data_IF_500115546800
#
_entry.id   IF_500115546800
#
_cell.length_a   1.000
_cell.length_b   1.000
_cell.length_c   1.000
_cell.angle_alpha   90.00
_cell.angle_beta   90.00
_cell.angle_gamma   90.00
#
_symmetry.space_group_name_H-M   'P 1'
#
loop_
_entity.id
_entity.type
_entity.pdbx_description
1 polymer ?
#
# COMPACT_ATOMS: atom_id res chain seq x y z
N UNK A 1 -6.45 16.43 -11.32
CA UNK A 1 -5.92 16.63 -10.38
C UNK A 1 -5.36 15.43 -9.45
N UNK A 2 -4.42 15.80 -8.33
CA UNK A 2 -3.97 14.00 -8.19
C UNK A 2 -5.19 13.72 -6.99
N UNK A 3 -5.17 11.93 -6.93
CA UNK A 3 -6.04 11.60 -6.12
C UNK A 3 -5.63 10.92 -5.19
N UNK A 4 -5.54 10.75 -3.73
CA UNK A 4 -5.43 9.62 -2.74
C UNK A 4 -5.87 8.75 -2.14
N UNK A 5 -5.58 7.75 -1.70
CA UNK A 5 -6.55 6.87 -1.03
C UNK A 5 -5.65 5.96 0.16
N UNK A 6 -6.59 6.95 1.68
CA UNK A 6 -5.86 6.35 2.65
C UNK A 6 -6.47 4.72 3.53
N UNK A 7 -5.41 3.95 3.13
CA UNK A 7 -5.50 2.40 4.06
C UNK A 7 -5.19 2.39 5.39
N UNK A 8 -5.82 2.19 6.38
CA UNK A 8 -5.46 1.72 7.40
C UNK A 8 -5.23 0.24 7.97
N UNK A 9 -4.38 -0.28 8.33
CA UNK A 9 -4.57 -1.53 8.49
C UNK A 9 -3.85 -1.56 10.43
N UNK A 10 -4.46 -2.41 10.73
CA UNK A 10 -4.30 -3.66 12.12
C UNK A 10 -3.65 -4.96 12.06
N UNK A 11 -2.58 -5.36 11.94
CA UNK A 11 -1.89 -6.80 11.74
C UNK A 11 -2.32 -7.35 12.70
N UNK A 12 -2.86 -8.22 13.02
CA UNK A 12 -3.06 -9.72 14.34
C UNK A 12 -1.71 -9.54 14.75
N UNK A 13 -1.88 -9.83 16.02
CA UNK A 13 -0.64 -10.28 16.71
C UNK A 13 0.99 -10.54 16.38
N UNK A 14 0.34 -11.66 15.96
CA UNK A 14 1.13 -12.85 15.57
C UNK A 14 1.65 -13.16 14.39
N UNK A 15 1.25 -11.88 13.28
CA UNK A 15 1.48 -11.95 12.13
C UNK A 15 2.22 -10.30 11.61
N UNK A 16 2.79 -9.60 12.80
CA UNK A 16 2.96 -8.54 12.64
C UNK A 16 4.28 -8.51 12.09
N UNK A 17 5.02 -9.91 11.71
CA UNK A 17 6.38 -10.38 11.70
C UNK A 17 6.59 -10.24 10.56
N UNK A 18 5.29 -11.34 9.83
CA UNK A 18 5.04 -11.92 8.06
C UNK A 18 4.73 -10.78 7.58
N UNK A 19 3.80 -9.44 8.56
CA UNK A 19 3.70 -8.51 7.53
C UNK A 19 4.57 -7.30 7.23
N UNK A 20 5.21 -7.60 7.95
CA UNK A 20 6.43 -6.22 8.09
C UNK A 20 7.28 -6.90 6.79
N UNK A 21 7.97 -8.17 6.98
CA UNK A 21 8.38 -8.74 5.65
C UNK A 21 7.91 -8.63 4.11
N UNK A 22 6.62 -8.65 4.43
CA UNK A 22 5.41 -8.82 3.30
C UNK A 22 5.32 -7.21 2.74
N UNK A 23 5.24 -6.34 3.39
CA UNK A 23 5.57 -5.01 2.99
C UNK A 23 6.59 -4.35 2.11
N UNK A 24 7.96 -4.85 2.97
CA UNK A 24 9.30 -4.79 2.50
C UNK A 24 9.26 -5.29 0.74
N UNK A 25 8.93 -6.76 0.78
CA UNK A 25 8.89 -7.39 -0.36
C UNK A 25 8.08 -6.99 -1.47
N UNK A 26 7.47 -6.62 -1.07
CA UNK A 26 6.15 -5.38 -1.93
C UNK A 26 6.60 -4.34 -2.51
N UNK A 27 7.04 -3.47 -2.02
CA UNK A 27 7.95 -2.10 -2.07
C UNK A 27 8.97 -2.45 -2.82
N UNK A 28 9.92 -3.50 -2.68
CA UNK A 28 11.33 -3.92 -3.87
C UNK A 28 10.11 -4.51 -5.04
N UNK A 29 9.71 -4.82 -5.27
CA UNK A 29 8.97 -5.05 -6.45
C UNK A 29 8.76 -4.30 -7.12
N UNK A 30 7.63 -3.77 -6.07
CA UNK A 30 6.82 -1.85 -6.65
C UNK A 30 8.16 -1.32 -7.61
N UNK A 31 9.66 -1.26 -6.89
CA UNK A 31 10.19 -0.74 -7.43
C UNK A 31 10.68 -0.79 -8.62
N UNK A 32 10.48 -1.84 -8.95
CA UNK A 32 11.27 -2.18 -10.57
C UNK A 32 9.98 -2.22 -11.61
N UNK A 33 9.19 -2.54 -11.33
CA UNK A 33 7.54 -2.86 -11.92
C UNK A 33 6.50 -2.26 -11.72
N UNK A 34 6.61 -0.82 -11.07
CA UNK A 34 5.69 0.59 -11.17
C UNK A 34 5.64 0.77 -12.59
N UNK A 35 6.13 1.23 -12.74
CA UNK A 35 5.73 1.83 -14.33
C UNK A 35 4.85 0.35 -15.75
N UNK A 36 5.69 -0.38 -15.62
CA UNK A 36 4.47 -1.57 -15.98
C UNK A 36 3.39 -1.87 -15.71
N UNK A 37 3.20 -2.04 -14.20
CA UNK A 37 2.15 -2.27 -13.98
C UNK A 37 0.73 -1.47 -13.42
N UNK A 38 1.39 -0.37 -12.95
CA UNK A 38 0.66 1.17 -12.21
C UNK A 38 1.27 2.19 -12.64
N UNK A 39 1.14 2.32 -13.94
CA UNK A 39 1.54 3.69 -14.36
C UNK A 39 0.67 4.53 -14.19
N UNK A 40 -0.84 4.28 -13.96
CA UNK A 40 -1.67 5.44 -13.20
C UNK A 40 -1.43 5.64 -11.65
N UNK A 41 0.03 5.15 -10.87
CA UNK A 41 0.09 5.72 -9.86
C UNK A 41 1.42 6.37 -9.93
N UNK A 42 1.24 7.67 -8.82
CA UNK A 42 1.57 8.81 -8.16
C UNK A 42 2.76 8.20 -7.72
N UNK A 43 2.37 7.71 -6.56
CA UNK A 43 3.52 7.01 -5.12
C UNK A 43 2.52 5.89 -4.39
N UNK A 44 3.25 5.01 -4.04
CA UNK A 44 2.94 4.40 -2.52
C UNK A 44 3.72 4.76 -1.52
N UNK A 45 3.16 4.77 -0.25
CA UNK A 45 3.92 5.71 0.98
C UNK A 45 3.44 4.75 1.79
N UNK A 46 4.06 3.90 3.27
CA UNK A 46 3.56 3.50 4.22
C UNK A 46 4.47 3.72 5.50
N UNK A 47 3.55 4.08 6.39
CA UNK A 47 3.68 4.65 7.42
C UNK A 47 3.16 3.91 8.64
N UNK A 48 4.17 3.83 9.64
CA UNK A 48 3.92 3.35 10.94
C UNK A 48 3.41 4.48 12.21
N UNK A 49 1.97 4.54 12.80
CA UNK A 49 1.66 5.23 13.23
C UNK A 49 2.28 5.21 14.81
N UNK A 50 2.18 6.25 15.04
CA UNK A 50 3.38 6.28 16.55
C UNK A 50 2.32 7.35 17.70
N UNK A 51 2.37 7.04 18.90
CA UNK A 51 1.80 7.84 19.79
C UNK A 51 2.44 9.22 19.71
N UNK A 52 2.10 10.21 19.59
CA UNK A 52 2.47 12.20 19.56
C UNK A 52 3.04 12.13 21.53
N UNK A 53 2.94 11.48 21.97
CA UNK A 53 3.70 11.40 23.35
C UNK A 53 5.21 11.37 23.86
N UNK A 54 4.95 9.82 23.54
CA UNK A 54 6.22 8.68 23.83
C UNK A 54 6.77 8.81 22.53
N UNK A 55 6.47 8.79 21.33
CA UNK A 55 7.03 8.11 19.82
C UNK A 55 6.98 6.76 20.05
N UNK A 56 6.11 5.96 20.56
CA UNK A 56 5.97 4.65 20.28
C UNK A 56 5.07 3.89 19.28
N UNK A 57 5.46 3.30 18.65
CA UNK A 57 4.22 2.74 18.06
C UNK A 57 3.55 2.20 18.64
N UNK A 58 2.27 2.26 17.68
CA UNK A 58 0.77 1.92 18.41
C UNK A 58 0.03 0.63 17.52
N UNK A 59 1.01 0.07 17.23
CA UNK A 59 0.80 -1.18 16.17
C UNK A 59 -0.59 -0.59 14.85
N UNK A 60 -0.38 0.37 14.57
CA UNK A 60 -1.31 0.71 13.34
C UNK A 60 -0.65 1.18 11.90
N UNK A 61 -0.91 0.90 11.21
CA UNK A 61 0.20 1.07 9.85
C UNK A 61 -0.94 2.19 9.02
N UNK A 62 -0.49 2.42 8.64
CA UNK A 62 -1.15 3.74 7.10
C UNK A 62 -0.59 3.48 5.59
N UNK A 63 -1.16 3.03 4.87
CA UNK A 63 -0.72 3.46 3.51
C UNK A 63 -2.10 4.22 2.46
N UNK A 64 -0.77 5.02 2.07
CA UNK A 64 -1.31 5.92 0.91
C UNK A 64 -1.03 5.76 -0.15
N UNK A 65 -2.04 5.50 -0.87
CA UNK A 65 -1.52 5.21 -2.48
C UNK A 65 -1.89 6.68 -3.07
N UNK A 66 -1.20 7.55 -3.92
CA UNK A 66 -1.48 8.68 -4.71
C UNK A 66 -1.43 7.93 -5.95
N UNK A 67 -2.49 8.75 -6.45
CA UNK A 67 -2.90 8.20 -8.22
C UNK A 67 -2.77 9.65 -9.06
N UNK A 68 -2.59 9.50 -9.95
CA UNK A 68 -2.31 11.07 -11.17
C UNK A 68 -4.00 11.78 -11.30
N UNK A 69 -4.89 10.27 -11.23
CA UNK A 69 -6.22 11.12 -11.29
C UNK A 69 -7.41 10.34 -11.03
N UNK A 70 -8.50 10.76 -10.52
CA UNK A 70 -9.64 10.37 -9.95
C UNK A 70 -10.30 8.60 -11.25
N UNK A 71 -10.19 8.69 -12.33
CA UNK A 71 -10.34 8.19 -13.22
C UNK A 71 -9.49 7.05 -13.83
N UNK A 72 -8.08 7.47 -13.02
CA UNK A 72 -7.06 6.39 -13.20
C UNK A 72 -7.56 5.60 -12.16
N UNK A 73 -7.35 6.25 -10.67
CA UNK A 73 -7.84 5.25 -9.87
C UNK A 73 -9.19 4.12 -10.08
N UNK A 74 -10.16 4.94 -10.68
CA UNK A 74 -11.26 3.88 -10.67
C UNK A 74 -11.07 2.71 -12.12
N UNK A 75 -9.96 2.79 -12.71
CA UNK A 75 -9.61 2.14 -13.83
C UNK A 75 -8.57 0.80 -13.11
N UNK A 76 -7.63 1.78 -12.30
CA UNK A 76 -7.00 0.40 -11.29
C UNK A 76 -7.90 -0.53 -10.31
N UNK A 77 -8.67 -0.10 -9.73
CA UNK A 77 -9.34 -0.43 -8.99
C UNK A 77 -10.33 -1.39 -9.53
N UNK A 78 -10.97 -1.18 -10.95
CA UNK A 78 -11.74 -2.27 -11.58
C UNK A 78 -11.30 -3.36 -12.70
N UNK A 79 -9.66 -2.92 -12.99
CA UNK A 79 -8.65 -4.15 -13.52
C UNK A 79 -8.20 -5.14 -12.31
N UNK A 80 -8.40 -4.39 -11.15
CA UNK A 80 -8.19 -5.23 -9.42
C UNK A 80 -8.90 -5.95 -8.95
N UNK A 81 -10.60 -6.02 -8.94
CA UNK A 81 -11.53 -5.82 -8.78
C UNK A 81 -11.52 -7.95 -8.12
N UNK A 82 -10.93 -8.80 -9.24
CA UNK A 82 -10.86 -10.13 -9.38
C UNK A 82 -9.41 -10.56 -9.06
N UNK A 83 -8.31 -9.21 -8.91
CA UNK A 83 -6.81 -9.71 -8.84
C UNK A 83 -6.54 -10.31 -7.36
N UNK A 84 -5.85 -11.77 -7.44
CA UNK A 84 -5.74 -12.68 -6.56
C UNK A 84 -4.38 -12.43 -6.17
N UNK A 85 -3.35 -11.36 -6.53
CA UNK A 85 -1.83 -10.74 -6.26
C UNK A 85 -1.12 -11.25 -7.63
N UNK A 86 0.12 -11.10 -7.03
CA UNK A 86 0.69 -11.32 -8.45
C UNK A 86 1.59 -12.82 -7.89
N UNK A 87 1.19 -13.33 -6.94
CA UNK A 87 1.40 -14.91 -6.26
C UNK A 87 0.82 -16.04 -6.44
N UNK A 88 -0.70 -15.82 -7.16
CA UNK A 88 -1.44 -16.93 -7.27
C UNK A 88 -0.84 -17.84 -8.78
N UNK A 89 -0.55 -18.95 -8.57
CA UNK A 89 -0.10 -19.66 -10.04
C UNK A 89 -1.49 -19.96 -10.43
#
# INVERSE_FOLDING_TARGET
>A
MSFYEVETWVPKPDKRVDHDAMIRSWFAFMKTHQKEMFAEWKSARYFREVDRSTGQPTGRFIMLFGYVSHEGFLAYKERRKDWSGPYEA
#
